data_IF_274045478799
#
_entry.id   IF_274045478799
#
_cell.length_a   1.000
_cell.length_b   1.000
_cell.length_c   1.000
_cell.angle_alpha   90.00
_cell.angle_beta   90.00
_cell.angle_gamma   90.00
#
_symmetry.space_group_name_H-M   'P 1'
#
loop_
_entity.id
_entity.type
_entity.pdbx_description
1 polymer ?
#
# COMPACT_ATOMS: atom_id res chain seq x y z
N UNK A 1 -4.81 -14.85 -29.40
CA UNK A 1 -5.83 -14.94 -28.56
C UNK A 1 -5.52 -14.74 -26.87
N UNK A 2 -4.34 -14.79 -26.60
CA UNK A 2 -3.60 -14.38 -25.00
C UNK A 2 -3.86 -13.43 -24.77
N UNK A 3 -3.45 -12.30 -25.87
CA UNK A 3 -3.17 -10.94 -25.38
C UNK A 3 -4.55 -10.24 -24.99
N UNK A 4 -5.53 -10.48 -25.56
CA UNK A 4 -7.14 -9.71 -25.24
C UNK A 4 -7.73 -10.39 -23.60
N UNK A 5 -7.43 -11.39 -23.61
CA UNK A 5 -7.28 -12.17 -22.03
C UNK A 5 -6.88 -11.20 -21.13
N UNK A 6 -5.25 -10.87 -21.84
CA UNK A 6 -4.49 -10.26 -20.48
C UNK A 6 -4.56 -8.63 -20.17
N UNK A 7 -5.56 -8.15 -21.29
CA UNK A 7 -5.66 -6.76 -21.66
C UNK A 7 -7.10 -6.81 -20.28
N UNK A 8 -8.10 -7.83 -20.57
CA UNK A 8 -9.26 -7.87 -20.28
C UNK A 8 -9.17 -8.08 -18.56
N UNK A 9 -7.96 -8.78 -18.04
CA UNK A 9 -7.79 -8.86 -16.64
C UNK A 9 -6.86 -7.68 -16.27
N UNK A 10 -6.53 -7.21 -17.11
CA UNK A 10 -5.74 -5.43 -16.08
C UNK A 10 -6.89 -4.58 -16.40
N UNK A 11 -7.56 -4.39 -17.22
CA UNK A 11 -8.68 -3.75 -17.18
C UNK A 11 -9.38 -3.70 -15.83
N UNK A 12 -9.86 -5.16 -15.52
CA UNK A 12 -10.92 -5.40 -14.32
C UNK A 12 -9.98 -4.98 -12.96
N UNK A 13 -8.97 -5.34 -13.11
CA UNK A 13 -7.60 -5.00 -11.70
C UNK A 13 -7.79 -2.99 -11.75
N UNK A 14 -7.43 -3.04 -13.04
CA UNK A 14 -7.29 -1.44 -12.95
C UNK A 14 -8.45 -0.82 -11.89
N UNK A 15 -10.33 -1.33 -12.40
CA UNK A 15 -11.35 -0.77 -12.22
C UNK A 15 -11.66 -1.21 -10.90
N UNK A 16 -11.37 -2.44 -10.28
CA UNK A 16 -10.85 -3.09 -9.15
C UNK A 16 -10.64 -1.96 -7.81
N UNK A 17 -9.08 -1.89 -8.15
CA UNK A 17 -8.11 -0.82 -7.67
C UNK A 17 -8.68 1.24 -7.22
N UNK A 18 -9.61 1.01 -8.58
CA UNK A 18 -9.71 2.07 -8.52
C UNK A 18 -11.54 2.57 -7.32
N UNK A 19 -12.16 0.95 -7.36
CA UNK A 19 -12.99 0.86 -6.90
C UNK A 19 -12.70 0.67 -4.98
N UNK A 20 -11.59 0.15 -4.93
CA UNK A 20 -10.65 -0.11 -3.69
C UNK A 20 -10.77 1.12 -2.89
N UNK A 21 -10.10 2.16 -3.64
CA UNK A 21 -9.31 3.49 -3.61
C UNK A 21 -10.81 4.54 -3.39
N UNK A 22 -11.77 4.50 -4.28
CA UNK A 22 -13.27 4.90 -3.66
C UNK A 22 -13.72 4.67 -2.53
N UNK A 23 -13.94 3.72 -2.44
CA UNK A 23 -14.39 2.97 -0.97
C UNK A 23 -13.70 3.47 0.31
N UNK A 24 -12.30 3.10 0.06
CA UNK A 24 -11.41 3.74 1.02
C UNK A 24 -11.06 4.82 1.21
N UNK A 25 -12.08 6.02 0.80
CA UNK A 25 -11.29 7.26 0.45
C UNK A 25 -11.94 8.02 2.02
N UNK A 26 -12.51 6.90 3.09
CA UNK A 26 -13.07 7.59 4.30
C UNK A 26 -12.32 8.21 5.13
N UNK A 27 -12.00 9.32 5.57
CA UNK A 27 -10.78 9.81 6.51
C UNK A 27 -11.39 9.29 8.08
N UNK A 28 -9.80 8.25 8.40
CA UNK A 28 -9.93 8.02 9.58
C UNK A 28 -8.74 8.41 10.45
N UNK A 29 -8.77 8.69 11.86
CA UNK A 29 -8.15 9.28 12.49
C UNK A 29 -7.39 8.60 13.37
N UNK A 30 -5.68 8.00 12.89
CA UNK A 30 -4.69 7.25 13.42
C UNK A 30 -4.20 8.04 14.67
N UNK A 31 -4.55 7.49 15.74
CA UNK A 31 -3.43 8.02 17.05
C UNK A 31 -2.95 7.12 17.39
N UNK A 32 -0.69 7.32 17.61
CA UNK A 32 -0.15 6.68 17.90
C UNK A 32 0.53 7.05 19.01
N UNK A 33 1.39 6.60 19.65
CA UNK A 33 1.72 7.26 21.47
C UNK A 33 0.82 8.66 21.68
N UNK A 34 2.03 9.89 21.04
CA UNK A 34 1.56 11.43 21.34
C UNK A 34 1.07 12.38 20.06
N UNK A 35 0.81 11.02 18.64
CA UNK A 35 0.83 12.04 17.80
C UNK A 35 -0.79 11.77 17.28
N UNK A 36 -1.55 12.30 16.32
CA UNK A 36 -3.04 12.35 15.60
C UNK A 36 -2.77 12.69 14.80
N UNK A 37 -2.84 11.60 13.27
CA UNK A 37 -3.26 12.07 11.94
C UNK A 37 -4.32 11.38 10.91
N UNK A 38 -4.97 12.55 10.54
CA UNK A 38 -6.04 11.83 10.20
C UNK A 38 -5.87 12.01 8.34
N UNK A 39 -6.10 10.92 7.70
CA UNK A 39 -5.72 10.78 6.70
C UNK A 39 -6.52 8.91 6.21
N UNK A 40 -6.89 9.30 4.51
CA UNK A 40 -8.18 8.49 4.29
C UNK A 40 -7.66 6.89 4.54
N UNK A 41 -8.64 5.86 4.77
CA UNK A 41 -7.95 4.44 5.05
C UNK A 41 -6.90 3.87 4.39
N UNK A 42 -7.21 4.14 2.65
CA UNK A 42 -6.46 3.16 1.99
C UNK A 42 -5.02 4.17 1.82
N UNK A 43 -4.49 5.40 1.94
CA UNK A 43 -3.60 5.76 2.32
C UNK A 43 -2.91 5.33 3.84
N UNK A 44 -3.86 4.98 4.85
CA UNK A 44 -2.99 4.47 6.04
C UNK A 44 -2.60 2.73 5.61
N UNK A 45 -3.58 1.96 5.32
CA UNK A 45 -2.68 0.96 4.55
C UNK A 45 -1.49 0.72 4.02
N UNK A 46 -1.58 1.75 2.86
CA UNK A 46 -0.22 1.97 2.32
C UNK A 46 1.15 2.29 2.52
N UNK A 47 0.91 3.47 3.59
CA UNK A 47 1.78 3.74 4.59
C UNK A 47 1.90 2.83 5.41
N UNK A 48 1.59 1.92 6.00
CA UNK A 48 1.97 1.22 6.96
C UNK A 48 2.74 0.21 6.15
N UNK A 49 2.09 -0.64 5.08
CA UNK A 49 2.52 -1.80 4.17
C UNK A 49 3.87 -1.30 3.52
N UNK A 50 4.67 -0.11 3.14
CA UNK A 50 5.39 0.78 2.61
C UNK A 50 6.26 0.97 4.19
N UNK A 51 5.95 1.36 4.75
CA UNK A 51 7.13 1.22 6.64
C UNK A 51 7.89 -0.03 6.79
N UNK A 52 6.81 -1.67 6.56
CA UNK A 52 7.28 -2.75 6.62
C UNK A 52 8.50 -3.09 5.53
N UNK A 53 7.82 -2.68 4.43
CA UNK A 53 8.96 -2.90 3.32
C UNK A 53 9.97 -2.50 3.56
N UNK A 54 10.04 -1.14 4.07
CA UNK A 54 11.26 -0.30 4.12
C UNK A 54 12.73 -0.47 5.25
N UNK A 55 11.21 -0.98 6.22
CA UNK A 55 12.62 -1.68 7.29
C UNK A 55 12.95 -2.51 7.19
N UNK A 56 12.33 -3.87 6.41
CA UNK A 56 12.77 -5.11 5.88
C UNK A 56 14.05 -4.91 4.93
N UNK A 57 13.98 -3.75 4.08
CA UNK A 57 14.89 -3.64 3.31
C UNK A 57 16.22 -3.04 3.85
N UNK A 58 15.83 -1.86 4.68
CA UNK A 58 17.21 -1.69 5.76
C UNK A 58 18.21 -2.67 6.62
N UNK A 59 16.84 -3.65 7.23
CA UNK A 59 17.72 -4.27 7.83
C UNK A 59 18.55 -5.42 7.13
N UNK A 60 18.10 -5.90 6.16
CA UNK A 60 18.75 -6.70 5.36
C UNK A 60 20.19 -5.55 4.89
N UNK A 61 20.14 -4.29 4.62
CA UNK A 61 21.31 -4.04 3.94
C UNK A 61 22.17 -4.04 5.24
N UNK A 62 21.88 -3.67 6.30
CA UNK A 62 22.56 -3.29 7.67
C UNK A 62 23.11 -4.82 8.29
N UNK A 63 22.61 -5.80 7.73
CA UNK A 63 23.11 -7.36 7.91
C UNK A 63 24.21 -7.76 7.00
N UNK A 64 23.80 -7.37 5.62
CA UNK A 64 24.75 -7.75 4.08
C UNK A 64 26.00 -7.01 4.39
N UNK A 65 26.09 -5.91 5.29
CA UNK A 65 27.18 -4.99 5.48
C UNK A 65 27.95 -5.75 7.03
N UNK A 66 27.55 -5.96 7.56
CA UNK A 66 28.01 -6.78 8.34
C UNK A 66 29.10 -8.23 8.01
N UNK A 67 28.46 -8.98 7.18
CA UNK A 67 29.22 -10.42 6.25
C UNK A 67 30.18 -9.84 5.40
#
# INVERSE_FOLDING_TARGET
>A
MKNKMRKTFIGILIVLVIVFVAQNTEVVQVRFLFWTVSMSRALMFMCTFLIGVLLTLLLKASIKKRK
#
